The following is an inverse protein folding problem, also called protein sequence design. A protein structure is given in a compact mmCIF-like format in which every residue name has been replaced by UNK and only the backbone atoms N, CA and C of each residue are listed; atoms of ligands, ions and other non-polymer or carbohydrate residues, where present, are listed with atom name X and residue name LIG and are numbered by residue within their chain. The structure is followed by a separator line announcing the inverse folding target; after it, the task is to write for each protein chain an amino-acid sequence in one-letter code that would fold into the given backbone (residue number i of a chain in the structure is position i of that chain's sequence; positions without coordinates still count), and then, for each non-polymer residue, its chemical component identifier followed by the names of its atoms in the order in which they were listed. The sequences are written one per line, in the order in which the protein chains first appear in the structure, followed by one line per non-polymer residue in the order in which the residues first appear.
data_IF_221987329916
#
_entry.id   IF_221987329916
#
_cell.length_a   1.000
_cell.length_b   1.000
_cell.length_c   1.000
_cell.angle_alpha   90.00
_cell.angle_beta   90.00
_cell.angle_gamma   90.00
#
_symmetry.space_group_name_H-M   'P 1'
#
loop_
_entity.id
_entity.type
_entity.pdbx_description
1 polymer ?
#
# COMPACT_ATOMS: atom_id res chain seq x y z
N UNK A 1 37.54 25.24 32.62
CA UNK A 1 37.31 25.42 31.16
C UNK A 1 37.27 23.90 30.42
N UNK A 2 38.67 23.25 30.42
CA UNK A 2 38.82 22.15 29.72
C UNK A 2 38.00 20.93 29.33
N UNK A 3 37.12 20.39 30.51
CA UNK A 3 35.87 19.61 30.05
C UNK A 3 34.73 20.03 29.79
N UNK A 4 34.99 21.57 29.58
CA UNK A 4 33.46 21.78 28.95
C UNK A 4 33.72 22.12 27.36
N UNK A 5 34.74 22.40 26.86
CA UNK A 5 35.54 22.15 25.54
C UNK A 5 35.38 20.72 24.90
N UNK A 6 36.02 19.83 25.64
CA UNK A 6 35.50 18.75 25.19
C UNK A 6 34.29 18.06 25.08
N UNK A 7 33.65 18.50 26.27
CA UNK A 7 32.14 18.19 26.00
C UNK A 7 31.55 18.56 24.49
N UNK A 8 31.90 19.88 24.37
CA UNK A 8 30.99 20.50 23.07
C UNK A 8 31.24 19.84 22.39
N UNK A 9 32.57 19.82 22.07
CA UNK A 9 33.45 19.19 20.91
C UNK A 9 32.95 17.57 20.87
N UNK A 10 32.65 16.61 21.65
CA UNK A 10 32.06 14.99 21.50
C UNK A 10 30.73 15.78 21.10
N UNK A 11 30.13 16.60 21.24
CA UNK A 11 28.57 16.66 20.93
C UNK A 11 28.65 17.36 19.93
N UNK A 12 29.76 17.54 19.34
CA UNK A 12 29.41 18.87 17.38
C UNK A 12 29.88 17.15 16.84
N UNK A 13 30.64 16.32 16.94
CA UNK A 13 31.60 15.54 16.43
C UNK A 13 30.30 14.41 16.22
N UNK A 14 29.50 14.07 17.67
CA UNK A 14 28.30 13.07 17.65
C UNK A 14 26.94 14.16 16.33
N UNK A 15 26.53 15.47 17.12
CA UNK A 15 25.40 15.75 15.64
C UNK A 15 26.15 15.82 14.10
N UNK A 16 27.37 15.91 13.89
CA UNK A 16 27.83 15.76 12.69
C UNK A 16 27.65 14.13 11.94
N UNK A 17 28.10 13.18 12.95
CA UNK A 17 27.59 11.62 12.47
C UNK A 17 26.49 11.69 12.35
N UNK A 18 25.32 12.22 13.33
CA UNK A 18 24.12 12.24 13.37
C UNK A 18 23.82 11.95 11.55
N UNK A 19 23.86 13.45 11.49
CA UNK A 19 23.49 14.58 9.66
C UNK A 19 24.13 13.30 8.87
N UNK A 20 25.33 13.16 8.85
CA UNK A 20 26.01 11.98 7.95
C UNK A 20 25.08 10.73 7.74
N UNK A 21 24.62 10.15 9.09
CA UNK A 21 23.96 8.89 9.09
C UNK A 21 22.29 9.14 7.86
N UNK A 22 21.92 10.13 8.43
CA UNK A 22 20.22 11.22 8.44
C UNK A 22 20.35 11.10 6.62
N UNK A 23 21.66 11.50 6.16
CA UNK A 23 21.86 11.99 4.53
C UNK A 23 21.72 10.46 4.07
N UNK A 24 22.71 9.28 4.53
CA UNK A 24 23.19 7.98 4.17
C UNK A 24 21.75 7.44 3.81
N UNK A 25 21.27 7.25 4.59
CA UNK A 25 19.86 6.50 5.00
C UNK A 25 18.81 7.45 4.04
N UNK A 26 18.54 8.61 3.64
CA UNK A 26 18.04 9.09 2.69
C UNK A 26 17.83 8.60 1.33
N UNK A 27 19.45 8.65 0.79
CA UNK A 27 19.83 8.25 -0.10
C UNK A 27 19.55 7.02 -0.65
N UNK A 28 19.43 6.19 1.01
CA UNK A 28 18.91 4.55 0.41
C UNK A 28 17.92 4.31 0.40
N UNK A 29 16.66 4.94 0.88
CA UNK A 29 15.32 5.45 0.96
C UNK A 29 14.70 5.94 -0.88
N UNK A 30 15.94 6.72 -1.58
CA UNK A 30 15.53 6.72 -2.17
C UNK A 30 15.76 5.70 -3.48
N UNK A 31 16.56 5.60 -3.65
CA UNK A 31 17.76 4.06 -4.10
C UNK A 31 16.05 3.05 -4.33
N UNK A 32 15.38 2.83 -2.93
CA UNK A 32 14.53 1.74 -2.63
C UNK A 32 12.86 2.31 -3.42
N UNK A 33 13.04 3.76 -3.37
CA UNK A 33 11.58 3.81 -4.33
C UNK A 33 11.80 4.09 -5.58
N UNK A 34 13.28 3.99 -6.58
CA UNK A 34 13.33 4.04 -7.75
C UNK A 34 13.32 2.28 -7.83
N UNK A 35 14.03 1.46 -7.22
CA UNK A 35 13.44 0.15 -7.64
C UNK A 35 12.14 -0.32 -7.69
N UNK A 36 11.64 0.24 -6.79
CA UNK A 36 10.00 -0.51 -6.73
C UNK A 36 9.25 0.03 -8.02
N UNK A 37 9.52 1.56 -8.42
CA UNK A 37 9.50 1.60 -9.84
C UNK A 37 9.85 1.66 -10.98
N UNK A 38 10.76 0.86 -10.73
CA UNK A 38 11.36 -0.34 -12.18
C UNK A 38 10.76 -1.36 -11.92
N UNK A 39 10.45 -2.08 -10.91
CA UNK A 39 10.12 -3.13 -10.90
C UNK A 39 8.56 -3.21 -11.15
N UNK A 40 7.46 -2.22 -11.12
CA UNK A 40 6.28 -2.19 -11.93
C UNK A 40 6.53 -1.75 -13.30
N UNK A 41 7.48 -1.31 -13.66
CA UNK A 41 7.94 -1.07 -15.11
C UNK A 41 8.26 -2.46 -15.62
N UNK A 42 9.18 -3.43 -14.79
CA UNK A 42 9.59 -4.52 -15.57
C UNK A 42 7.95 -5.17 -15.33
N UNK A 43 7.26 -5.32 -14.12
CA UNK A 43 5.95 -5.44 -14.05
C UNK A 43 4.76 -5.83 -15.54
N UNK A 44 4.77 -4.24 -15.58
CA UNK A 44 4.17 -3.84 -16.90
C UNK A 44 4.26 -4.45 -18.22
N UNK A 45 6.01 -4.45 -18.60
CA UNK A 45 6.38 -5.23 -19.90
C UNK A 45 6.80 -6.34 -19.83
N UNK A 46 6.67 -7.27 -18.74
CA UNK A 46 6.31 -8.93 -18.71
C UNK A 46 5.13 -9.47 -18.88
N UNK A 47 3.85 -8.31 -18.93
CA UNK A 47 2.87 -8.80 -18.46
C UNK A 47 2.17 -8.32 -20.64
N UNK A 48 3.04 -7.08 -20.79
CA UNK A 48 2.86 -7.26 -22.57
C UNK A 48 3.31 -8.42 -23.03
N UNK A 49 4.24 -9.05 -22.80
CA UNK A 49 5.09 -9.57 -23.30
C UNK A 49 4.21 -11.09 -23.06
N UNK A 50 3.58 -11.35 -21.91
CA UNK A 50 2.43 -12.36 -21.73
C UNK A 50 1.78 -12.60 -22.84
N UNK A 51 1.17 -11.73 -22.56
CA UNK A 51 -0.29 -11.11 -23.45
C UNK A 51 0.36 -11.17 -25.13
N UNK A 52 1.32 -10.94 -25.46
CA UNK A 52 1.71 -11.52 -26.95
C UNK A 52 1.86 -12.67 -27.14
N UNK A 53 1.68 -13.70 -25.92
CA UNK A 53 1.87 -15.27 -26.38
C UNK A 53 2.65 -16.18 -25.61
N UNK A 54 4.07 -15.05 -25.42
CA UNK A 54 5.28 -15.70 -24.41
C UNK A 54 4.89 -16.51 -23.30
N UNK A 55 5.30 -17.58 -22.98
CA UNK A 55 5.03 -18.64 -21.83
C UNK A 55 5.71 -18.05 -20.66
N UNK A 56 4.70 -17.39 -19.65
CA UNK A 56 5.41 -16.99 -18.36
C UNK A 56 6.72 -17.31 -17.48
N UNK A 57 7.32 -18.83 -17.62
CA UNK A 57 7.98 -19.08 -17.16
C UNK A 57 9.20 -18.88 -17.83
N UNK A 58 9.38 -18.37 -19.29
CA UNK A 58 10.13 -18.07 -20.02
C UNK A 58 10.87 -16.31 -19.90
N UNK A 59 9.46 -15.31 -19.44
CA UNK A 59 9.58 -13.81 -19.50
C UNK A 59 10.17 -14.01 -17.87
N UNK A 60 9.69 -14.60 -16.93
CA UNK A 60 10.33 -14.68 -15.70
C UNK A 60 12.00 -14.79 -15.49
N UNK A 61 12.48 -16.14 -16.42
CA UNK A 61 13.44 -16.46 -16.33
C UNK A 61 14.31 -15.21 -17.06
N UNK A 62 14.19 -14.98 -18.28
CA UNK A 62 14.69 -13.80 -18.56
C UNK A 62 14.59 -12.53 -17.52
N UNK A 63 13.82 -12.04 -16.85
CA UNK A 63 13.80 -11.17 -15.83
C UNK A 63 15.04 -11.60 -14.53
N UNK A 64 14.70 -12.89 -14.64
CA UNK A 64 16.16 -13.47 -13.75
C UNK A 64 15.72 -13.31 -12.29
N UNK A 65 14.28 -13.36 -11.76
CA UNK A 65 13.51 -13.25 -10.24
C UNK A 65 12.85 -14.35 -10.09
N UNK A 66 12.73 -14.25 -8.81
CA UNK A 66 11.91 -15.51 -7.97
C UNK A 66 10.36 -15.21 -8.55
N UNK A 67 9.78 -16.81 -8.42
CA UNK A 67 8.43 -16.48 -8.98
C UNK A 67 7.53 -15.74 -8.28
N UNK A 68 8.04 -15.99 -6.79
CA UNK A 68 7.28 -15.19 -5.83
C UNK A 68 7.56 -13.67 -6.36
N UNK A 69 8.85 -12.78 -6.35
CA UNK A 69 8.61 -11.38 -6.64
C UNK A 69 8.26 -11.14 -8.34
N UNK A 70 8.03 -12.10 -9.34
CA UNK A 70 7.95 -11.59 -10.50
C UNK A 70 6.31 -11.56 -10.60
N UNK A 71 5.46 -12.39 -9.51
CA UNK A 71 4.37 -12.82 -9.32
C UNK A 71 3.74 -11.40 -8.62
N UNK A 72 4.59 -10.45 -7.77
CA UNK A 72 4.27 -9.29 -6.86
C UNK A 72 4.37 -8.49 -8.18
N UNK A 73 5.38 -8.95 -9.08
CA UNK A 73 5.58 -7.50 -9.81
C UNK A 73 4.67 -7.28 -10.66
N UNK A 74 3.56 -8.73 -11.25
CA UNK A 74 2.73 -9.00 -12.33
C UNK A 74 1.55 -8.14 -11.56
N UNK A 75 1.01 -8.48 -10.24
CA UNK A 75 0.30 -7.94 -9.25
C UNK A 75 0.01 -6.37 -9.26
N UNK A 76 1.03 -5.97 -9.04
CA UNK A 76 1.41 -4.43 -9.06
C UNK A 76 1.37 -3.41 -10.49
N UNK A 77 1.39 -4.29 -11.18
CA UNK A 77 1.26 -3.74 -12.77
C UNK A 77 -0.22 -3.64 -13.00
N UNK A 78 -1.35 -4.41 -12.92
CA UNK A 78 -2.37 -4.64 -13.02
C UNK A 78 -2.83 -3.76 -12.05
N UNK A 79 -2.86 -3.15 -11.05
CA UNK A 79 -2.97 -2.75 -10.01
C UNK A 79 -2.60 -0.42 -10.55
N UNK A 80 -1.48 -0.69 -11.14
CA UNK A 80 -1.08 0.19 -11.68
C UNK A 80 -1.63 0.79 -13.22
N UNK A 81 -2.21 -0.03 -13.91
CA UNK A 81 -2.57 -0.01 -14.96
C UNK A 81 -4.38 0.73 -14.82
N UNK A 82 -4.34 2.14 -15.37
CA UNK A 82 -5.57 2.64 -15.58
C UNK A 82 -6.77 1.62 -16.09
N UNK A 83 -7.23 1.33 -15.26
CA UNK A 83 -8.79 -0.06 -15.96
C UNK A 83 -9.60 1.25 -16.80
N UNK A 84 -9.76 1.18 -18.14
CA UNK A 84 -10.59 1.72 -19.19
C UNK A 84 -11.79 1.44 -18.75
N UNK A 85 -12.77 1.61 -17.41
CA UNK A 85 -13.49 1.55 -16.89
C UNK A 85 -14.37 2.57 -16.13
N UNK A 86 -13.95 3.45 -16.84
CA UNK A 86 -15.00 5.11 -16.49
C UNK A 86 -15.32 5.58 -17.73
N UNK A 87 -16.37 5.14 -18.93
CA UNK A 87 -17.04 5.24 -19.84
C UNK A 87 -17.88 4.69 -20.24
N UNK A 88 -18.47 4.19 -19.45
CA UNK A 88 -20.29 3.81 -19.94
C UNK A 88 -20.88 4.60 -18.95
N UNK A 89 -21.93 5.65 -19.38
CA UNK A 89 -22.83 5.55 -19.61
C UNK A 89 -23.94 5.06 -18.57
N UNK A 90 -25.11 6.59 -18.07
CA UNK A 90 -26.12 6.57 -18.26
C UNK A 90 -26.75 8.21 -18.31
N UNK A 91 -26.96 9.10 -19.23
CA UNK A 91 -27.69 10.16 -19.19
C UNK A 91 -29.04 9.66 -18.96
N UNK A 92 -29.38 9.19 -17.96
CA UNK A 92 -31.36 9.35 -17.88
C UNK A 92 -31.41 10.33 -17.09
N UNK A 93 -31.98 11.74 -17.82
CA UNK A 93 -32.77 12.27 -17.32
C UNK A 93 -34.06 12.37 -17.02
N UNK A 94 -34.67 11.71 -15.57
CA UNK A 94 -35.73 11.79 -15.48
C UNK A 94 -36.30 12.93 -14.80
N UNK A 95 -37.15 13.50 -15.21
CA UNK A 95 -37.89 14.41 -14.60
C UNK A 95 -39.45 13.79 -14.40
N UNK A 96 -40.30 13.86 -13.47
CA UNK A 96 -41.12 14.15 -12.99
C UNK A 96 -41.88 13.77 -11.15
N UNK A 97 -41.54 14.75 -10.62
CA UNK A 97 -42.59 15.08 -9.45
C UNK A 97 -44.07 13.95 -9.10
N UNK A 98 -44.13 13.17 -7.64
CA UNK A 98 -45.43 13.38 -6.97
C UNK A 98 -45.04 13.24 -5.54
N UNK A 99 -45.88 13.69 -4.65
CA UNK A 99 -45.60 13.25 -3.17
C UNK A 99 -46.47 12.42 -2.33
N UNK A 100 -45.96 12.28 -1.43
CA UNK A 100 -46.63 11.02 -0.66
C UNK A 100 -46.13 10.69 0.33
N UNK A 101 -46.84 10.77 1.91
CA UNK A 101 -47.02 10.74 2.72
C UNK A 101 -45.87 9.31 3.45
N UNK A 102 -45.44 10.04 4.71
CA UNK A 102 -45.53 9.46 6.19
C UNK A 102 -46.26 7.94 6.64
N UNK A 103 -45.49 7.34 7.01
CA UNK A 103 -45.91 6.29 8.14
C UNK A 103 -44.81 5.83 9.33
N UNK A 104 -45.27 6.55 10.53
CA UNK A 104 -44.25 5.99 11.57
C UNK A 104 -45.51 4.77 11.90
N UNK A 105 -44.79 3.26 12.45
CA UNK A 105 -45.47 2.73 13.33
C UNK A 105 -44.91 1.42 13.74
N UNK A 106 -43.81 1.25 15.23
CA UNK A 106 -43.75 0.47 15.82
C UNK A 106 -43.47 -1.11 15.69
N UNK A 107 -41.96 -1.56 16.00
CA UNK A 107 -42.32 -2.57 17.04
C UNK A 107 -41.73 -4.22 16.41
N UNK A 108 -40.73 -4.95 16.40
CA UNK A 108 -40.68 -5.95 17.23
C UNK A 108 -39.86 -6.43 17.58
N UNK A 109 -38.45 -6.94 18.20
CA UNK A 109 -37.93 -8.23 19.04
C UNK A 109 -36.54 -7.90 18.54
N UNK A 110 -35.78 -7.46 19.86
CA UNK A 110 -34.35 -7.55 19.71
C UNK A 110 -34.26 -9.02 20.41
N UNK A 111 -34.04 -10.07 19.95
CA UNK A 111 -34.11 -11.04 20.55
C UNK A 111 -32.57 -11.17 21.19
N UNK A 112 -32.08 -11.50 22.74
CA UNK A 112 -31.37 -11.48 23.34
C UNK A 112 -30.22 -12.91 23.14
N UNK A 113 -28.89 -12.68 23.45
CA UNK A 113 -28.14 -14.00 24.09
C UNK A 113 -26.48 -13.28 23.16
N UNK A 114 -25.71 -13.00 23.56
CA UNK A 114 -25.53 -13.70 25.32
C UNK A 114 -24.10 -13.94 25.23
N UNK A 115 -22.65 -13.10 26.32
CA UNK A 115 -21.87 -13.97 25.98
C UNK A 115 -20.66 -12.43 26.64
N UNK A 116 -21.22 -11.46 27.83
CA UNK A 116 -20.25 -10.29 28.71
C UNK A 116 -18.95 -11.16 28.82
N UNK A 117 -17.72 -10.07 28.90
CA UNK A 117 -16.55 -10.20 29.07
C UNK A 117 -16.40 -10.66 30.71
N UNK A 118 -14.75 -11.46 30.70
CA UNK A 118 -13.80 -11.11 31.88
C UNK A 118 -12.47 -11.80 32.02
N UNK A 119 -11.74 -11.42 31.46
CA UNK A 119 -10.72 -11.06 32.10
C UNK A 119 -9.79 -11.72 33.25
N UNK A 120 -8.42 -12.29 32.80
CA UNK A 120 -7.69 -11.93 33.85
C UNK A 120 -7.11 -13.17 34.86
N UNK A 121 -6.31 -13.81 34.82
CA UNK A 121 -5.14 -13.86 35.08
C UNK A 121 -4.10 -15.21 35.08
N UNK A 122 -2.97 -15.18 34.60
CA UNK A 122 -2.01 -16.51 34.29
C UNK A 122 -1.05 -16.49 35.25
N UNK A 123 -0.85 -17.09 36.63
CA UNK A 123 0.19 -17.19 37.78
C UNK A 123 0.31 -18.92 37.91
N UNK A 124 1.14 -19.26 37.30
CA UNK A 124 1.53 -21.11 38.14
C UNK A 124 2.48 -21.44 37.45
#
# INVERSE_FOLDING_TARGET
MKKRQELRQRLEEEQRKLRDRKKSINSLLSLIEQRDKLNEKIGQASQSIIDLGEPKELVRELVGVSQRDFNDMLKTAKESSPSAEDSSGDDESHAGNDEGRDNDEAASATKDAGGDDADDNGDQ
#
